data_IF_215285912315
#
_entry.id   IF_215285912315
#
_cell.length_a   1.000
_cell.length_b   1.000
_cell.length_c   1.000
_cell.angle_alpha   90.00
_cell.angle_beta   90.00
_cell.angle_gamma   90.00
#
_symmetry.space_group_name_H-M   'P 1'
#
loop_
_entity.id
_entity.type
_entity.pdbx_description
1 polymer ?
#
# COMPACT_ATOMS: atom_id res chain seq x y z
N UNK A 1 76.61 26.82 -1.14
CA UNK A 1 76.03 25.39 -1.53
C UNK A 1 75.31 24.42 -0.78
N UNK A 2 73.89 24.81 -0.12
CA UNK A 2 73.50 23.62 0.59
C UNK A 2 73.21 22.56 -0.04
N UNK A 3 73.98 21.22 0.98
CA UNK A 3 73.88 19.97 0.98
C UNK A 3 72.14 19.43 1.21
N UNK A 4 71.18 19.52 -0.09
CA UNK A 4 70.35 18.97 0.31
C UNK A 4 70.17 17.68 0.99
N UNK A 5 69.51 17.19 1.86
CA UNK A 5 69.66 16.44 3.32
C UNK A 5 69.02 15.16 2.03
N UNK A 6 68.53 15.05 1.32
CA UNK A 6 67.97 13.46 0.78
C UNK A 6 68.84 12.92 -0.38
N UNK A 7 69.20 11.43 -0.11
CA UNK A 7 69.57 10.88 -1.47
C UNK A 7 68.43 10.41 -2.35
N UNK A 8 68.82 10.50 -3.45
CA UNK A 8 67.59 10.46 -4.89
C UNK A 8 66.92 9.21 -4.72
N UNK A 9 67.59 7.99 -4.03
CA UNK A 9 67.20 6.07 -3.25
C UNK A 9 65.95 7.23 -2.10
N UNK A 10 66.63 8.08 -1.60
CA UNK A 10 65.38 8.64 -0.21
C UNK A 10 64.13 9.28 -0.47
N UNK A 11 64.32 9.88 -1.63
CA UNK A 11 63.39 10.75 -2.06
C UNK A 11 62.41 10.02 -2.94
N UNK A 12 62.32 8.61 -4.50
CA UNK A 12 61.97 7.90 -4.60
C UNK A 12 61.21 7.11 -3.50
N UNK A 13 61.82 6.58 -2.51
CA UNK A 13 61.06 6.13 -1.57
C UNK A 13 60.15 6.65 -0.40
N UNK A 14 60.00 7.88 -0.28
CA UNK A 14 59.66 8.48 0.20
C UNK A 14 57.86 9.37 -0.73
N UNK A 15 58.53 9.30 -1.87
CA UNK A 15 57.23 9.91 -2.77
C UNK A 15 56.39 8.41 -2.89
N UNK A 16 57.21 7.04 -2.95
CA UNK A 16 56.24 5.83 -3.20
C UNK A 16 55.74 5.88 -2.48
N UNK A 17 56.06 5.92 -1.11
CA UNK A 17 55.19 5.61 0.13
C UNK A 17 54.22 6.84 0.22
N UNK A 18 54.50 8.02 -0.10
CA UNK A 18 53.34 9.17 0.25
C UNK A 18 52.05 8.69 -1.27
N UNK A 19 52.44 8.27 -2.08
CA UNK A 19 51.58 7.85 -3.60
C UNK A 19 50.73 6.52 -2.79
N UNK A 20 50.75 5.71 -2.29
CA UNK A 20 50.58 4.65 -1.56
C UNK A 20 49.40 4.96 -0.40
N UNK A 21 49.71 5.82 0.48
CA UNK A 21 48.99 6.79 1.50
C UNK A 21 47.75 7.53 0.77
N UNK A 22 47.75 8.11 0.26
CA UNK A 22 47.11 8.44 -1.01
C UNK A 22 45.92 7.92 -1.41
N UNK A 23 46.51 6.79 -2.17
CA UNK A 23 45.49 5.74 -3.00
C UNK A 23 44.54 5.00 -1.50
N UNK A 24 45.40 4.20 -0.73
CA UNK A 24 44.49 3.67 0.25
C UNK A 24 43.12 4.77 1.26
N UNK A 25 43.71 5.94 1.31
CA UNK A 25 42.64 6.89 1.90
C UNK A 25 41.96 7.03 0.64
N UNK A 26 41.95 7.43 -0.90
CA UNK A 26 41.07 7.39 -1.25
C UNK A 26 40.23 6.11 -1.90
N UNK A 27 40.26 4.82 -1.28
CA UNK A 27 39.58 3.53 -1.06
C UNK A 27 39.22 3.99 -0.40
N UNK A 28 39.48 4.14 0.66
CA UNK A 28 38.88 4.12 1.93
C UNK A 28 37.63 5.20 2.04
N UNK A 29 37.85 6.56 1.59
CA UNK A 29 37.05 7.60 1.12
C UNK A 29 35.25 6.83 0.51
N UNK A 30 36.19 6.21 -0.32
CA UNK A 30 35.05 5.28 -1.77
C UNK A 30 33.99 4.73 -0.44
N UNK A 31 34.69 4.18 0.37
CA UNK A 31 34.00 2.73 1.19
C UNK A 31 32.99 3.67 2.07
N UNK A 32 33.60 4.72 2.84
CA UNK A 32 33.29 5.51 3.69
C UNK A 32 31.36 6.15 2.98
N UNK A 33 31.88 6.52 2.08
CA UNK A 33 30.62 7.02 1.42
C UNK A 33 29.61 6.39 0.73
N UNK A 34 29.65 5.37 0.31
CA UNK A 34 29.07 4.38 -0.25
C UNK A 34 28.78 3.44 0.86
N UNK A 35 27.16 2.43 0.50
CA UNK A 35 26.36 1.98 1.01
C UNK A 35 25.41 1.04 -0.20
N UNK A 36 24.96 0.23 0.50
CA UNK A 36 24.13 -1.07 -0.03
C UNK A 36 22.81 -1.12 -0.04
N UNK A 37 22.02 -1.02 -1.07
CA UNK A 37 20.72 -1.07 -1.42
C UNK A 37 19.99 -2.14 -2.04
N UNK A 38 19.04 -2.93 -1.14
CA UNK A 38 18.55 -4.19 -2.02
C UNK A 38 17.25 -4.15 -1.69
N UNK A 39 16.77 -3.67 -3.14
CA UNK A 39 15.03 -4.26 -2.81
C UNK A 39 14.74 -5.43 -3.67
N UNK A 40 13.32 -6.02 -2.72
CA UNK A 40 12.75 -7.33 -3.45
C UNK A 40 11.70 -6.86 -3.38
N UNK A 41 10.92 -7.62 -4.74
CA UNK A 41 9.30 -7.61 -4.88
C UNK A 41 9.24 -8.96 -5.98
N UNK A 42 7.78 -8.99 -6.13
CA UNK A 42 7.55 -10.17 -7.01
C UNK A 42 7.56 -9.69 -8.84
N UNK A 43 8.58 -10.46 -9.20
CA UNK A 43 8.88 -9.55 -10.47
C UNK A 43 7.58 -10.34 -11.48
N UNK A 44 6.46 -10.71 -10.80
CA UNK A 44 5.30 -11.40 -11.65
C UNK A 44 4.47 -10.73 -11.78
N UNK A 45 4.43 -9.42 -10.51
CA UNK A 45 3.57 -8.65 -10.21
C UNK A 45 4.22 -6.58 -10.81
N UNK A 46 5.19 -6.30 -10.08
CA UNK A 46 5.75 -5.09 -10.95
C UNK A 46 6.55 -5.67 -11.82
N UNK A 47 6.49 -4.44 -13.10
CA UNK A 47 6.79 -4.66 -14.44
C UNK A 47 7.97 -3.64 -14.26
N UNK A 48 7.89 -2.78 -14.16
CA UNK A 48 8.91 -1.67 -13.93
C UNK A 48 9.18 -1.37 -12.25
N UNK A 49 10.17 -0.90 -12.08
CA UNK A 49 10.71 -0.86 -10.66
C UNK A 49 11.68 0.42 -11.22
N UNK A 50 11.69 1.52 -10.69
CA UNK A 50 12.62 2.52 -10.95
C UNK A 50 13.43 3.27 -9.83
N UNK A 51 14.87 3.75 -10.12
CA UNK A 51 15.42 4.37 -8.73
C UNK A 51 15.86 5.48 -9.10
N UNK A 52 15.27 6.87 -8.53
CA UNK A 52 15.81 8.12 -8.94
C UNK A 52 16.55 8.52 -8.08
N UNK A 53 17.53 9.63 -7.89
CA UNK A 53 17.48 10.53 -6.53
C UNK A 53 16.89 11.01 -6.28
N UNK A 54 16.68 11.09 -4.71
CA UNK A 54 15.75 11.65 -3.77
C UNK A 54 16.36 13.08 -3.96
N UNK A 55 15.30 14.19 -3.40
CA UNK A 55 15.32 15.07 -2.13
C UNK A 55 16.35 14.73 -1.27
N UNK A 56 16.87 15.83 -0.89
CA UNK A 56 18.53 15.91 0.21
C UNK A 56 16.87 15.73 1.71
N UNK A 57 16.95 14.57 2.36
CA UNK A 57 16.05 14.90 3.57
C UNK A 57 16.72 14.09 4.73
N UNK A 58 16.24 14.36 5.98
CA UNK A 58 16.51 13.12 7.13
C UNK A 58 15.40 11.90 7.72
N UNK A 59 14.08 12.50 6.60
CA UNK A 59 13.71 11.51 7.06
C UNK A 59 12.48 11.27 5.58
N UNK A 60 13.10 9.50 5.68
CA UNK A 60 11.99 9.23 4.30
C UNK A 60 10.56 9.20 3.65
N UNK A 61 10.16 9.79 4.57
CA UNK A 61 8.56 10.48 4.12
C UNK A 61 8.51 11.49 3.46
N UNK A 62 9.47 12.16 3.73
CA UNK A 62 9.31 14.07 2.69
C UNK A 62 10.20 13.65 1.57
N UNK A 63 11.06 12.55 1.42
CA UNK A 63 12.02 12.54 -0.21
C UNK A 63 10.70 12.36 -0.98
N UNK A 64 10.98 13.25 -1.89
CA UNK A 64 10.88 13.71 -3.39
C UNK A 64 11.36 12.90 -4.20
N UNK A 65 10.84 12.76 -5.57
CA UNK A 65 11.87 11.65 -6.72
C UNK A 65 12.39 13.43 -7.70
N UNK A 66 13.81 13.34 -7.93
CA UNK A 66 13.92 14.61 -8.68
C UNK A 66 14.08 13.73 -10.07
N UNK A 67 14.53 14.74 -10.95
CA UNK A 67 14.71 14.06 -12.76
C UNK A 67 15.87 13.29 -12.73
N UNK A 68 16.65 13.06 -12.02
CA UNK A 68 17.80 12.26 -11.79
C UNK A 68 17.66 10.41 -12.40
N UNK A 69 17.60 9.75 -12.98
CA UNK A 69 17.67 8.64 -12.37
C UNK A 69 18.53 7.65 -12.50
N UNK A 70 18.50 7.10 -11.16
CA UNK A 70 20.05 6.16 -10.61
C UNK A 70 20.06 5.01 -11.77
N UNK A 71 19.01 4.16 -11.40
CA UNK A 71 18.88 2.86 -12.18
C UNK A 71 17.22 2.95 -12.57
N UNK A 72 17.21 2.70 -14.21
CA UNK A 72 16.39 2.75 -14.81
C UNK A 72 15.36 1.03 -14.55
N UNK A 73 16.20 -0.33 -14.61
CA UNK A 73 15.63 -1.07 -13.87
C UNK A 73 16.48 -1.67 -12.71
N UNK A 74 16.03 -1.78 -11.80
CA UNK A 74 15.64 -2.41 -10.30
C UNK A 74 15.58 -4.10 -10.54
N UNK A 75 16.15 -4.53 -10.40
CA UNK A 75 16.24 -6.24 -10.35
C UNK A 75 15.72 -6.66 -8.72
N UNK A 76 14.71 -7.52 -8.61
CA UNK A 76 14.57 -8.07 -7.12
C UNK A 76 15.70 -9.05 -6.81
N UNK A 77 16.35 -8.57 -5.51
CA UNK A 77 17.32 -9.29 -4.83
C UNK A 77 18.46 -8.83 -5.35
N UNK A 78 18.96 -8.21 -6.12
CA UNK A 78 19.47 -7.57 -6.57
C UNK A 78 20.16 -6.47 -5.53
N UNK A 79 21.90 -6.68 -5.50
CA UNK A 79 22.42 -5.45 -4.46
C UNK A 79 22.79 -3.96 -4.98
N UNK A 80 22.84 -2.86 -4.77
CA UNK A 80 23.20 -2.02 -5.35
C UNK A 80 24.54 -1.33 -4.93
N UNK A 81 25.32 -0.98 -5.17
CA UNK A 81 25.78 0.14 -4.32
C UNK A 81 26.42 1.08 -4.52
N UNK A 82 25.87 1.79 -4.00
CA UNK A 82 25.73 3.56 -4.10
C UNK A 82 26.03 4.91 -3.14
N UNK A 83 26.05 5.85 -3.69
CA UNK A 83 26.67 6.80 -2.56
C UNK A 83 25.32 6.95 -1.81
N UNK A 84 25.65 7.44 -0.27
CA UNK A 84 24.88 7.60 0.70
C UNK A 84 24.22 8.82 0.60
N UNK A 85 22.96 8.66 0.94
CA UNK A 85 21.73 9.77 -0.02
C UNK A 85 20.63 9.63 0.20
N UNK A 86 19.94 10.21 -0.03
CA UNK A 86 18.41 10.13 -0.73
C UNK A 86 17.87 9.86 -1.88
N UNK A 87 16.91 8.40 -1.87
CA UNK A 87 16.62 7.70 -3.12
C UNK A 87 14.68 8.07 -3.45
N UNK A 88 14.22 7.55 -4.53
CA UNK A 88 12.91 7.80 -4.31
C UNK A 88 12.73 6.08 -5.28
N UNK A 89 12.13 5.59 -5.06
CA UNK A 89 11.69 4.40 -5.36
C UNK A 89 10.75 4.53 -6.32
N UNK A 90 9.78 4.39 -7.46
CA UNK A 90 8.76 4.26 -8.21
C UNK A 90 8.68 2.40 -8.78
N UNK A 91 7.74 2.37 -8.55
CA UNK A 91 7.21 0.35 -8.88
C UNK A 91 5.91 0.68 -9.50
N UNK A 92 6.18 -0.01 -11.08
CA UNK A 92 4.98 -0.14 -11.41
C UNK A 92 4.64 -1.19 -12.23
N UNK A 93 3.36 -2.10 -12.27
CA UNK A 93 2.58 -3.09 -13.00
C UNK A 93 1.08 -3.18 -13.39
N UNK A 94 0.84 -4.35 -14.07
CA UNK A 94 -0.59 -4.24 -14.59
C UNK A 94 -1.77 -4.49 -13.45
N UNK A 95 -2.29 -3.74 -13.38
CA UNK A 95 -3.64 -3.71 -12.31
C UNK A 95 -2.70 -3.52 -10.62
N UNK A 96 -1.90 -2.91 -10.64
CA UNK A 96 -1.93 -2.81 -9.36
C UNK A 96 -1.22 -1.49 -9.36
N UNK A 97 -1.95 -0.51 -7.48
CA UNK A 97 -1.09 0.94 -7.63
C UNK A 97 0.26 0.93 -7.59
N UNK A 98 0.69 2.28 -8.24
CA UNK A 98 1.95 2.24 -8.32
C UNK A 98 2.18 2.78 -6.97
N UNK A 99 3.56 1.65 -6.69
CA UNK A 99 4.33 2.30 -5.30
C UNK A 99 4.96 2.92 -5.26
N UNK A 100 5.03 3.97 -4.63
CA UNK A 100 6.05 5.27 -4.18
C UNK A 100 6.69 5.36 -2.89
N UNK A 101 7.82 5.35 -2.56
CA UNK A 101 8.36 4.72 -1.79
C UNK A 101 10.25 6.30 -1.80
N UNK A 102 10.27 7.10 -0.69
CA UNK A 102 11.52 7.69 -0.47
C UNK A 102 12.81 6.70 0.36
N UNK A 103 13.70 6.22 0.09
CA UNK A 103 14.76 5.37 0.67
C UNK A 103 15.90 6.71 1.18
N UNK A 104 16.20 6.32 2.46
CA UNK A 104 17.28 6.74 2.67
C UNK A 104 18.52 5.97 2.89
N UNK A 105 19.78 6.29 2.47
CA UNK A 105 20.67 5.26 2.00
C UNK A 105 21.65 5.78 3.32
N UNK A 106 22.13 5.79 4.50
CA UNK A 106 23.07 5.93 5.62
C UNK A 106 23.85 4.95 5.60
N UNK A 107 23.04 3.82 5.98
CA UNK A 107 23.79 2.27 6.26
C UNK A 107 23.07 1.42 5.34
N UNK A 108 23.24 -0.03 5.34
CA UNK A 108 23.24 -1.20 4.22
C UNK A 108 21.09 -1.13 4.47
N UNK A 109 20.71 -0.87 3.61
CA UNK A 109 19.20 -1.01 3.47
C UNK A 109 18.49 -2.37 2.62
N UNK A 110 17.77 -2.97 3.12
CA UNK A 110 17.06 -4.43 2.18
C UNK A 110 15.54 -3.56 2.55
N UNK A 111 14.86 -2.93 1.35
CA UNK A 111 13.53 -2.92 1.29
C UNK A 111 12.17 -4.17 0.36
N UNK A 112 11.82 -4.80 0.99
CA UNK A 112 10.84 -5.52 0.44
C UNK A 112 9.50 -4.48 -0.39
N UNK A 113 8.94 -4.66 -0.88
CA UNK A 113 8.27 -3.96 -1.91
C UNK A 113 6.75 -4.96 -1.97
N UNK A 114 5.75 -5.00 -0.88
CA UNK A 114 4.36 -5.00 -1.00
C UNK A 114 3.57 -4.34 -2.29
N UNK A 115 2.62 -5.07 -2.74
CA UNK A 115 1.72 -4.42 -3.80
C UNK A 115 0.55 -4.76 -3.18
N UNK A 116 -0.12 -3.81 -3.72
CA UNK A 116 -1.74 -3.64 -3.89
C UNK A 116 -2.62 -3.74 -5.37
N UNK A 117 -4.02 -4.60 -5.37
CA UNK A 117 -4.60 -4.11 -6.50
C UNK A 117 -5.13 -2.62 -6.77
N UNK A 118 -4.85 -2.49 -8.02
CA UNK A 118 -5.81 -1.64 -8.50
C UNK A 118 -6.98 -0.82 -8.12
N UNK A 119 -8.03 -0.17 -7.58
CA UNK A 119 -9.41 0.11 -7.94
C UNK A 119 -10.43 -0.69 -9.41
N UNK A 120 -9.45 0.39 -10.60
CA UNK A 120 -9.75 -0.70 -11.38
C UNK A 120 -9.85 -2.41 -11.44
N UNK A 121 -8.47 -2.88 -11.16
CA UNK A 121 -8.58 -4.46 -10.90
C UNK A 121 -9.59 -5.18 -10.37
N UNK A 122 -9.57 -4.67 -9.21
CA UNK A 122 -10.62 -4.95 -8.02
C UNK A 122 -11.96 -4.82 -8.35
N UNK A 123 -12.34 -3.47 -8.99
CA UNK A 123 -13.63 -3.62 -9.71
C UNK A 123 -14.11 -4.63 -11.06
N UNK A 124 -13.10 -5.18 -11.90
CA UNK A 124 -13.02 -5.77 -12.99
C UNK A 124 -13.05 -7.59 -12.09
N UNK A 125 -12.42 -7.87 -11.21
CA UNK A 125 -12.40 -9.07 -10.13
C UNK A 125 -13.70 -9.30 -9.58
N UNK A 126 -14.09 -7.71 -9.32
CA UNK A 126 -15.70 -8.23 -8.70
C UNK A 126 -16.49 -8.40 -9.79
N UNK A 127 -16.18 -8.25 -10.65
CA UNK A 127 -17.64 -8.18 -11.57
C UNK A 127 -17.36 -9.71 -12.36
N UNK A 128 -16.35 -10.24 -12.09
CA UNK A 128 -15.75 -11.55 -13.22
C UNK A 128 -16.29 -12.55 -12.06
N UNK A 129 -16.03 -12.70 -10.53
CA UNK A 129 -16.14 -13.80 -9.60
C UNK A 129 -17.20 -13.52 -9.38
N UNK A 130 -18.64 -12.63 -9.86
CA UNK A 130 -19.53 -12.53 -8.94
C UNK A 130 -20.48 -14.06 -8.50
N UNK A 131 -20.53 -14.49 -9.58
CA UNK A 131 -21.12 -15.44 -10.05
C UNK A 131 -20.61 -16.69 -8.66
N UNK A 132 -19.45 -16.50 -8.67
CA UNK A 132 -18.52 -17.81 -7.80
C UNK A 132 -19.04 -17.16 -6.06
N UNK A 133 -18.73 -15.77 -5.67
CA UNK A 133 -19.16 -14.87 -4.65
C UNK A 133 -20.73 -15.04 -4.25
N UNK A 134 -21.57 -15.02 -5.48
CA UNK A 134 -23.35 -15.43 -5.15
C UNK A 134 -23.58 -16.94 -4.74
N UNK A 135 -22.29 -18.11 -4.98
CA UNK A 135 -22.81 -19.31 -5.17
C UNK A 135 -22.33 -19.63 -3.49
N UNK A 136 -21.24 -19.12 -3.48
CA UNK A 136 -20.68 -19.59 -1.93
C UNK A 136 -21.67 -19.28 -0.51
N UNK A 137 -22.32 -17.73 -1.21
CA UNK A 137 -23.05 -17.36 -0.32
C UNK A 137 -24.12 -18.16 -0.02
N UNK A 138 -24.98 -18.24 -1.06
CA UNK A 138 -26.16 -19.10 -1.39
C UNK A 138 -25.73 -20.96 -0.51
N UNK A 139 -24.77 -21.59 -0.64
CA UNK A 139 -24.41 -22.53 -0.44
C UNK A 139 -24.42 -22.18 1.09
N UNK A 140 -23.73 -21.62 1.65
CA UNK A 140 -23.34 -21.23 2.94
C UNK A 140 -24.91 -21.16 3.85
N UNK A 141 -25.76 -20.89 3.31
CA UNK A 141 -27.09 -20.07 4.04
C UNK A 141 -28.45 -20.88 2.95
N UNK A 142 -28.63 -22.12 2.13
CA UNK A 142 -29.50 -21.81 1.29
C UNK A 142 -30.64 -21.28 1.24
N UNK A 143 -31.32 -20.72 2.38
CA UNK A 143 -32.61 -19.75 2.19
C UNK A 143 -32.09 -18.18 2.19
N UNK A 144 -31.01 -17.97 2.27
CA UNK A 144 -30.53 -16.85 2.11
C UNK A 144 -31.16 -15.65 0.88
N UNK A 145 -31.30 -16.40 0.03
CA UNK A 145 -31.79 -16.11 -1.52
C UNK A 145 -33.27 -15.93 -1.71
N UNK A 146 -33.87 -16.39 -0.05
CA UNK A 146 -35.43 -16.21 -0.31
C UNK A 146 -35.97 -15.18 0.62
N UNK A 147 -34.80 -14.94 1.65
CA UNK A 147 -35.42 -13.40 2.30
C UNK A 147 -34.56 -11.96 1.71
N UNK A 148 -33.03 -12.31 1.10
CA UNK A 148 -32.63 -11.38 0.69
C UNK A 148 -31.96 -11.07 -0.66
N UNK A 149 -31.85 -10.27 -0.82
CA UNK A 149 -31.03 -10.21 -2.21
C UNK A 149 -29.70 -9.84 -2.05
N UNK A 150 -28.81 -10.38 -2.54
CA UNK A 150 -27.40 -9.73 -2.81
C UNK A 150 -26.75 -9.00 -3.58
N UNK A 151 -26.38 -7.77 -3.12
CA UNK A 151 -26.05 -6.78 -3.35
C UNK A 151 -24.17 -6.00 -3.33
N UNK A 152 -24.24 -5.34 -3.91
CA UNK A 152 -23.10 -4.20 -4.10
C UNK A 152 -21.48 -5.15 -3.55
N UNK A 153 -21.58 -6.60 -4.63
CA UNK A 153 -20.33 -7.50 -4.64
C UNK A 153 -19.14 -6.57 -4.54
N UNK A 154 -18.12 -6.92 -3.73
CA UNK A 154 -17.04 -6.16 -3.92
C UNK A 154 -15.42 -7.00 -3.51
N UNK A 155 -14.49 -7.04 -4.67
CA UNK A 155 -13.67 -7.94 -4.50
C UNK A 155 -12.67 -6.82 -3.55
N UNK A 156 -12.16 -7.35 -2.60
CA UNK A 156 -10.64 -6.68 -1.74
C UNK A 156 -9.60 -6.91 -1.77
N UNK A 157 -8.28 -6.20 -1.16
CA UNK A 157 -7.25 -6.48 -0.88
C UNK A 157 -6.22 -7.00 -2.19
N UNK A 158 -5.97 -8.26 -2.12
CA UNK A 158 -5.34 -9.09 -3.19
C UNK A 158 -5.78 -9.71 -4.50
N UNK A 159 -7.25 -9.16 -4.01
CA UNK A 159 -8.30 -10.07 -4.95
C UNK A 159 -8.85 -11.60 -4.35
N UNK A 160 -8.51 -11.99 -2.81
CA UNK A 160 -8.37 -12.78 -1.70
C UNK A 160 -9.40 -12.45 -0.45
N UNK A 161 -10.07 -11.71 -0.25
CA UNK A 161 -11.08 -11.05 0.05
C UNK A 161 -12.43 -10.10 -0.51
N UNK A 162 -13.67 -10.96 -0.28
CA UNK A 162 -14.61 -10.08 -1.01
C UNK A 162 -15.78 -9.31 -0.07
N UNK A 163 -16.22 -8.44 -0.05
CA UNK A 163 -17.56 -8.23 0.97
C UNK A 163 -19.26 -8.26 -0.14
N UNK A 164 -19.75 -8.28 0.77
CA UNK A 164 -21.24 -8.34 -0.14
C UNK A 164 -22.31 -7.71 0.88
N UNK A 165 -23.29 -7.08 0.78
CA UNK A 165 -24.50 -6.75 1.52
C UNK A 165 -26.06 -7.51 0.77
N UNK A 166 -26.29 -7.91 2.17
CA UNK A 166 -27.74 -8.05 1.51
C UNK A 166 -29.07 -7.65 2.16
N UNK A 167 -29.47 -7.45 0.91
CA UNK A 167 -30.39 -6.46 1.33
C UNK A 167 -32.01 -6.59 1.11
N UNK A 168 -32.49 -6.75 2.51
CA UNK A 168 -34.14 -7.46 2.53
C UNK A 168 -34.79 -7.86 1.86
N UNK A 169 -35.70 -8.36 1.11
CA UNK A 169 -36.79 -8.22 0.19
C UNK A 169 -37.73 -8.20 0.25
N UNK A 170 -38.52 -8.00 1.63
CA UNK A 170 -39.55 -8.12 2.19
C UNK A 170 -40.26 -6.22 1.77
N UNK A 171 -41.48 -5.80 2.27
CA UNK A 171 -41.93 -4.76 2.31
C UNK A 171 -41.42 -3.29 2.73
N UNK A 172 -41.55 -1.92 2.75
CA UNK A 172 -41.60 -1.16 3.73
C UNK A 172 -41.73 -1.32 4.87
N UNK A 173 -42.88 -1.72 4.86
CA UNK A 173 -43.82 -1.96 6.59
C UNK A 173 -43.01 -3.09 7.24
N UNK A 174 -42.26 -4.13 6.43
CA UNK A 174 -41.64 -5.41 7.39
C UNK A 174 -40.90 -4.78 8.61
N UNK A 175 -41.22 -5.28 9.68
CA UNK A 175 -39.96 -4.93 10.97
C UNK A 175 -38.46 -5.22 11.17
N UNK A 176 -38.20 -6.44 10.27
CA UNK A 176 -36.63 -6.82 10.18
C UNK A 176 -36.10 -6.27 8.77
N UNK A 177 -35.89 -5.24 8.80
CA UNK A 177 -35.60 -4.56 7.51
C UNK A 177 -34.02 -4.11 7.20
N UNK A 178 -33.27 -5.28 8.14
CA UNK A 178 -31.52 -4.24 8.13
C UNK A 178 -30.85 -4.94 7.12
N UNK A 179 -29.84 -4.73 6.69
CA UNK A 179 -28.95 -4.89 5.57
C UNK A 179 -28.13 -5.91 6.52
N UNK A 180 -27.69 -7.08 6.24
CA UNK A 180 -26.67 -7.91 6.75
C UNK A 180 -25.47 -7.23 5.97
N UNK A 181 -24.80 -7.85 6.29
CA UNK A 181 -22.89 -8.04 5.52
C UNK A 181 -22.61 -9.41 5.86
N UNK A 182 -21.80 -9.29 4.59
CA UNK A 182 -21.31 -11.01 4.50
C UNK A 182 -19.76 -10.96 4.33
N UNK A 183 -19.00 -11.38 4.90
CA UNK A 183 -17.02 -11.34 4.34
C UNK A 183 -17.21 -12.82 3.90
N UNK A 184 -16.17 -13.08 2.80
CA UNK A 184 -16.03 -13.97 2.43
C UNK A 184 -14.20 -13.77 2.14
N UNK A 185 -13.90 -14.93 2.04
CA UNK A 185 -12.31 -15.56 2.22
C UNK A 185 -11.99 -16.36 0.72
N UNK A 186 -10.98 -16.20 -0.45
CA UNK A 186 -10.76 -17.18 -1.34
C UNK A 186 -9.95 -17.91 -0.81
N UNK A 187 -9.83 -19.36 -0.94
CA UNK A 187 -9.22 -20.27 -0.18
C UNK A 187 -9.36 -21.73 -1.14
N UNK A 188 -8.10 -22.17 -1.32
CA UNK A 188 -8.41 -22.94 -2.49
C UNK A 188 -8.69 -22.99 -3.75
N UNK A 189 -8.48 -21.51 -4.11
CA UNK A 189 -9.68 -21.07 -5.75
C UNK A 189 -10.66 -20.90 -5.13
N UNK A 190 -11.79 -21.15 -4.31
CA UNK A 190 -12.65 -21.20 -3.99
C UNK A 190 -13.45 -20.11 -3.18
N UNK A 191 -14.58 -19.34 -3.12
CA UNK A 191 -15.02 -18.39 -2.23
C UNK A 191 -15.53 -19.49 -0.98
N UNK A 192 -15.18 -18.68 0.28
CA UNK A 192 -15.94 -19.24 1.33
C UNK A 192 -16.71 -18.25 2.10
N UNK A 193 -17.59 -18.19 2.77
CA UNK A 193 -18.14 -17.12 3.92
C UNK A 193 -16.70 -17.08 4.92
N UNK A 194 -17.04 -16.10 5.40
CA UNK A 194 -15.63 -15.79 6.62
C UNK A 194 -15.68 -16.69 7.97
N UNK A 195 -16.72 -15.60 8.15
CA UNK A 195 -17.65 -15.42 8.99
C UNK A 195 -18.94 -15.67 9.73
N UNK A 196 -19.63 -15.05 10.15
CA UNK A 196 -21.34 -15.53 10.21
C UNK A 196 -21.73 -13.56 9.78
N UNK A 197 -23.27 -13.94 9.30
CA UNK A 197 -23.43 -12.76 8.30
C UNK A 197 -24.33 -11.75 9.31
N UNK A 198 -24.41 -10.97 9.79
CA UNK A 198 -24.58 -9.64 11.03
C UNK A 198 -24.31 -8.30 10.19
N UNK A 199 -25.45 -7.47 10.59
CA UNK A 199 -25.70 -6.01 10.47
C UNK A 199 -24.45 -5.06 10.30
N UNK A 200 -23.88 -5.59 11.52
CA UNK A 200 -22.16 -4.89 11.56
C UNK A 200 -21.25 -5.86 12.03
N UNK A 201 -20.20 -6.06 11.49
CA UNK A 201 -19.26 -7.09 11.57
C UNK A 201 -17.32 -6.55 12.34
N UNK A 202 -17.51 -7.23 13.49
CA UNK A 202 -16.41 -6.34 13.74
C UNK A 202 -15.30 -7.09 14.12
N UNK A 203 -13.73 -6.82 14.51
CA UNK A 203 -12.67 -7.64 14.74
C UNK A 203 -13.18 -9.15 15.22
N UNK A 204 -13.99 -8.84 16.51
CA UNK A 204 -14.40 -10.11 17.48
C UNK A 204 -15.24 -11.22 16.85
N UNK A 205 -15.94 -10.79 15.80
CA UNK A 205 -16.96 -11.55 14.62
C UNK A 205 -15.88 -12.51 14.07
N UNK A 206 -14.95 -11.39 13.32
CA UNK A 206 -14.30 -12.12 11.89
C UNK A 206 -12.73 -11.98 12.41
N UNK A 207 -12.15 -12.72 13.00
CA UNK A 207 -10.84 -12.37 13.48
C UNK A 207 -9.74 -12.43 12.17
N UNK A 208 -10.10 -13.61 11.78
CA UNK A 208 -8.94 -13.38 10.62
C UNK A 208 -8.94 -12.49 9.28
N UNK A 209 -10.13 -11.23 9.56
CA UNK A 209 -10.43 -11.01 8.04
C UNK A 209 -9.38 -9.67 8.80
N UNK A 210 -9.05 -8.81 7.55
CA UNK A 210 -7.96 -7.36 7.46
C UNK A 210 -9.31 -6.48 8.12
N UNK A 211 -8.82 -5.79 8.70
CA UNK A 211 -9.30 -4.70 9.47
C UNK A 211 -9.97 -3.30 8.58
N UNK A 212 -9.15 -3.14 7.59
CA UNK A 212 -9.52 -2.67 6.10
C UNK A 212 -10.87 -3.34 5.84
N UNK A 213 -10.91 -4.78 5.48
CA UNK A 213 -11.79 -5.69 5.13
C UNK A 213 -13.24 -5.33 5.50
N UNK A 214 -13.39 -5.46 6.69
CA UNK A 214 -14.50 -5.08 8.01
C UNK A 214 -14.60 -3.61 7.99
N UNK A 215 -13.91 -2.19 7.53
CA UNK A 215 -13.94 -1.14 7.78
C UNK A 215 -14.79 -1.45 6.42
N UNK A 216 -14.60 -1.85 5.26
CA UNK A 216 -14.83 -1.22 3.72
C UNK A 216 -16.87 -1.97 4.07
N UNK A 217 -16.22 -3.56 4.36
CA UNK A 217 -17.77 -4.34 4.48
C UNK A 217 -18.94 -3.50 5.67
N UNK A 218 -18.37 -2.88 6.28
CA UNK A 218 -19.38 -1.93 7.21
C UNK A 218 -19.47 -0.29 6.80
N UNK A 219 -18.90 -0.01 5.82
CA UNK A 219 -19.41 1.09 5.25
C UNK A 219 -20.22 0.68 3.71
N UNK A 220 -20.07 -0.68 3.21
CA UNK A 220 -20.46 -0.88 2.13
C UNK A 220 -21.96 -0.23 1.18
N UNK A 221 -21.97 0.75 0.58
CA UNK A 221 -23.02 1.37 0.16
C UNK A 221 -24.07 0.86 -0.23
N UNK A 222 -25.20 1.12 0.13
CA UNK A 222 -26.28 0.05 -0.91
C UNK A 222 -27.57 1.17 -0.43
N UNK A 223 -27.18 2.26 -1.76
CA UNK A 223 -28.14 3.25 -2.24
C UNK A 223 -29.72 2.78 -2.61
N UNK A 224 -29.96 2.13 -2.60
CA UNK A 224 -30.68 0.89 -2.91
C UNK A 224 -31.88 0.87 -1.17
N UNK A 225 -31.39 1.56 -0.39
CA UNK A 225 -32.23 1.30 1.31
C UNK A 225 -33.07 3.25 1.29
N UNK A 226 -34.53 2.95 0.83
CA UNK A 226 -35.53 3.91 1.15
C UNK A 226 -35.20 3.66 2.76
N UNK A 227 -35.06 5.27 3.20
CA UNK A 227 -34.54 5.30 5.02
C UNK A 227 -35.64 4.97 5.59
N UNK A 228 -35.15 4.44 6.34
CA UNK A 228 -36.09 3.89 7.88
C UNK A 228 -37.31 4.67 8.51
N UNK A 229 -37.41 6.00 7.96
CA UNK A 229 -38.46 6.78 8.36
C UNK A 229 -38.33 7.51 6.79
N UNK A 230 -39.19 7.06 5.75
CA UNK A 230 -39.85 8.11 4.60
C UNK A 230 -39.96 9.85 4.85
N UNK A 231 -40.15 9.86 6.24
CA UNK A 231 -40.68 11.47 6.85
C UNK A 231 -39.43 12.14 7.54
N UNK A 232 -37.97 11.47 7.80
CA UNK A 232 -37.34 11.49 8.74
C UNK A 232 -35.93 12.23 7.33
N UNK A 233 -36.43 13.60 7.90
CA UNK A 233 -35.12 14.78 7.26
C UNK A 233 -34.35 15.21 8.04
N UNK A 234 -33.32 14.18 7.54
CA UNK A 234 -31.86 14.40 8.50
C UNK A 234 -31.34 15.87 8.16
N UNK A 235 -31.55 17.15 9.19
CA UNK A 235 -30.94 18.40 8.48
C UNK A 235 -29.30 18.33 9.12
N UNK A 236 -28.42 17.66 8.15
CA UNK A 236 -27.46 18.06 8.61
C UNK A 236 -27.14 19.66 8.26
N UNK A 237 -27.62 20.57 9.59
CA UNK A 237 -26.99 21.59 9.59
C UNK A 237 -25.19 22.02 9.77
N UNK A 238 -25.32 23.29 8.61
CA UNK A 238 -23.80 23.11 8.71
C UNK A 238 -23.52 23.86 10.41
N UNK A 239 -22.92 23.59 11.08
CA UNK A 239 -22.28 24.32 12.26
C UNK A 239 -20.77 23.92 12.23
N UNK A 240 -20.54 23.74 11.05
CA UNK A 240 -19.01 24.01 11.10
C UNK A 240 -18.88 25.58 10.16
N UNK A 241 -19.01 26.48 10.81
CA UNK A 241 -18.54 28.03 11.09
C UNK A 241 -18.61 28.61 12.15
N UNK A 242 -18.27 28.55 13.29
CA UNK A 242 -17.78 29.33 14.32
C UNK A 242 -17.55 30.93 13.60
N UNK A 243 -18.83 32.10 13.46
CA UNK A 243 -18.19 33.33 14.00
C UNK A 243 -19.66 33.90 14.89
N UNK A 244 -19.14 34.01 16.13
CA UNK A 244 -19.62 34.78 17.00
C UNK A 244 -19.77 36.46 16.76
N UNK A 245 -20.67 37.02 16.47
CA UNK A 245 -20.80 38.43 16.26
C UNK A 245 -22.03 38.72 17.49
N UNK A 246 -21.20 39.67 18.43
CA UNK A 246 -21.87 40.16 19.56
C UNK A 246 -23.31 41.02 19.40
N UNK A 247 -23.53 41.38 20.03
CA UNK A 247 -24.90 42.15 20.20
C UNK A 247 -24.71 43.49 19.93
N UNK A 248 -26.18 44.24 20.10
CA UNK A 248 -26.01 45.98 20.06
C UNK A 248 -26.09 46.89 18.77
N UNK A 249 -27.32 46.88 18.24
CA UNK A 249 -27.89 48.26 18.40
C UNK A 249 -29.16 48.05 17.66
#
# INVERSE_FOLDING_TARGET
MENLPFTRKQLVMIFGGFGIVVVLMGIWAYFATHQYLTITYDASIYKSVVLYQGTESSSEKTIAPTKTVVEKKVESGKTYHLSKGSYYLIASGDGVSTNMQGILLKDKVTRALDYELSEKRLAELSKREKSNIDNAIHTRNHNIGTIYNIASETVTEKGDWAIAALVFKGSATDLNRDTQKVVLQKKNNHWQVACAIQISISKYECPQAPQTVLERANTIDIRTQTPLMPNYTINRNRDLDGLETDERF
#
